data_IF_940851893373
#
_entry.id   IF_940851893373
#
_cell.length_a   1.000
_cell.length_b   1.000
_cell.length_c   1.000
_cell.angle_alpha   90.00
_cell.angle_beta   90.00
_cell.angle_gamma   90.00
#
_symmetry.space_group_name_H-M   'P 1'
#
loop_
_entity.id
_entity.type
_entity.pdbx_description
1 polymer ?
#
# COMPACT_ATOMS: atom_id res chain seq x y z
N UNK A 1 34.24 -6.12 -15.66
CA UNK A 1 33.23 -5.91 -14.92
C UNK A 1 32.03 -5.44 -16.22
N UNK A 2 31.18 -6.50 -16.63
CA UNK A 2 30.78 -5.81 -17.99
C UNK A 2 28.97 -5.58 -17.02
N UNK A 3 28.94 -4.10 -16.90
CA UNK A 3 27.67 -3.03 -16.41
C UNK A 3 26.32 -3.79 -17.33
N UNK A 4 25.87 -4.45 -16.63
CA UNK A 4 24.51 -4.32 -16.96
C UNK A 4 23.62 -3.60 -17.16
N UNK A 5 23.84 -3.49 -18.40
CA UNK A 5 22.64 -2.55 -18.98
C UNK A 5 21.68 -3.14 -18.82
N UNK A 6 20.39 -2.78 -18.05
CA UNK A 6 19.14 -3.05 -18.23
C UNK A 6 18.18 -2.44 -19.59
N UNK A 7 18.36 -3.47 -20.68
CA UNK A 7 17.44 -3.14 -21.94
C UNK A 7 15.94 -3.23 -21.63
N UNK A 8 15.45 -2.17 -20.78
CA UNK A 8 14.29 -1.84 -20.47
C UNK A 8 13.59 -2.24 -22.01
N UNK A 9 12.85 -2.63 -22.48
CA UNK A 9 12.03 -2.69 -23.48
C UNK A 9 11.02 -1.67 -23.64
N UNK A 10 11.49 -0.69 -24.03
CA UNK A 10 10.18 0.67 -24.10
C UNK A 10 9.16 0.10 -25.07
N UNK A 11 8.93 -0.80 -25.64
CA UNK A 11 7.81 -1.48 -26.75
C UNK A 11 6.68 -1.36 -25.33
N UNK A 12 6.92 -2.58 -24.12
CA UNK A 12 6.57 -3.20 -23.26
C UNK A 12 5.50 -2.44 -22.34
N UNK A 13 4.40 -2.23 -22.30
CA UNK A 13 3.53 -2.44 -21.10
C UNK A 13 2.85 -3.15 -20.85
N UNK A 14 2.94 -3.01 -19.08
CA UNK A 14 2.44 -4.26 -18.10
C UNK A 14 0.73 -3.81 -18.40
N UNK A 15 -0.38 -4.55 -18.95
CA UNK A 15 -1.66 -4.61 -19.07
C UNK A 15 -2.71 -4.84 -17.17
N UNK A 16 -3.34 -3.98 -17.78
CA UNK A 16 -4.68 -4.87 -16.38
C UNK A 16 -4.69 -5.95 -16.33
N UNK A 17 -4.63 -6.69 -15.35
CA UNK A 17 -4.34 -8.75 -14.88
C UNK A 17 -6.31 -8.22 -13.90
N UNK A 18 -6.26 -7.17 -13.49
CA UNK A 18 -7.60 -7.35 -12.28
C UNK A 18 -8.39 -6.86 -13.35
N UNK A 19 -8.75 -5.90 -13.73
CA UNK A 19 -9.63 -4.72 -14.23
C UNK A 19 -10.84 -5.44 -15.12
N UNK A 20 -12.32 -5.28 -14.35
CA UNK A 20 -13.52 -5.62 -14.65
C UNK A 20 -13.99 -6.84 -13.40
N UNK A 21 -13.24 -7.05 -12.84
CA UNK A 21 -12.79 -8.00 -11.67
C UNK A 21 -12.65 -7.54 -10.05
N UNK A 22 -11.67 -6.19 -9.99
CA UNK A 22 -11.40 -5.92 -8.62
C UNK A 22 -11.70 -4.80 -8.36
N UNK A 23 -11.63 -3.80 -9.71
CA UNK A 23 -12.20 -2.31 -10.14
C UNK A 23 -12.90 -2.42 -11.23
N UNK A 24 -14.29 -1.31 -11.38
CA UNK A 24 -14.49 -1.17 -12.64
C UNK A 24 -13.58 -1.39 -14.08
N UNK A 25 -13.50 -1.99 -15.06
CA UNK A 25 -13.29 -1.64 -16.47
C UNK A 25 -13.44 -0.16 -17.29
N UNK A 26 -14.38 0.23 -16.62
CA UNK A 26 -14.86 1.45 -17.86
C UNK A 26 -14.43 2.16 -17.10
N UNK A 27 -13.50 3.36 -17.72
CA UNK A 27 -12.62 4.28 -17.06
C UNK A 27 -13.69 5.46 -16.24
N UNK A 28 -14.92 5.82 -16.76
CA UNK A 28 -15.74 6.46 -16.13
C UNK A 28 -16.25 6.08 -14.55
N UNK A 29 -16.88 4.77 -14.75
CA UNK A 29 -17.10 3.95 -13.30
C UNK A 29 -16.07 4.16 -12.51
N UNK A 30 -14.74 3.77 -13.15
CA UNK A 30 -13.38 3.52 -12.04
C UNK A 30 -13.20 4.43 -11.49
N UNK A 31 -13.52 5.86 -12.45
CA UNK A 31 -12.89 7.19 -11.34
C UNK A 31 -14.05 7.83 -10.84
N UNK A 32 -15.66 7.56 -11.11
CA UNK A 32 -16.36 7.37 -10.05
C UNK A 32 -16.19 6.99 -9.18
N UNK A 33 -15.70 5.45 -9.09
CA UNK A 33 -15.66 4.32 -7.79
C UNK A 33 -14.64 4.60 -6.93
N UNK A 34 -13.57 5.68 -7.58
CA UNK A 34 -12.57 6.34 -6.73
C UNK A 34 -12.83 7.25 -5.99
N UNK A 35 -13.45 8.07 -7.01
CA UNK A 35 -13.60 9.48 -5.93
C UNK A 35 -15.14 9.14 -4.94
N UNK A 36 -15.93 8.29 -5.36
CA UNK A 36 -17.07 7.69 -3.88
C UNK A 36 -15.75 7.07 -2.89
N UNK A 37 -14.78 6.45 -2.72
CA UNK A 37 -14.32 6.18 -1.71
C UNK A 37 -13.80 7.03 -1.11
N UNK A 38 -13.07 8.07 -1.77
CA UNK A 38 -12.37 9.30 -1.23
C UNK A 38 -13.26 10.08 -0.74
N UNK A 39 -14.46 10.11 -1.09
CA UNK A 39 -15.26 11.34 -0.35
C UNK A 39 -15.68 10.67 1.52
N UNK A 40 -16.12 9.33 0.95
CA UNK A 40 -16.67 8.41 2.14
C UNK A 40 -15.81 8.35 3.05
N UNK A 41 -14.64 8.09 3.02
CA UNK A 41 -13.63 8.09 3.83
C UNK A 41 -12.63 9.28 4.34
N UNK A 42 -13.19 10.29 3.66
CA UNK A 42 -12.95 12.04 4.02
C UNK A 42 -14.06 12.45 5.11
N UNK A 43 -15.06 11.81 5.48
CA UNK A 43 -16.24 11.91 6.54
C UNK A 43 -15.62 11.85 7.68
N UNK A 44 -14.88 10.40 7.95
CA UNK A 44 -14.63 9.98 9.24
C UNK A 44 -13.52 10.59 9.21
N UNK A 45 -12.98 11.06 9.11
CA UNK A 45 -11.40 11.84 9.56
C UNK A 45 -11.91 13.47 9.69
N UNK A 46 -12.58 13.76 10.88
CA UNK A 46 -13.19 14.89 11.31
C UNK A 46 -12.26 15.68 12.50
N UNK A 47 -11.31 16.16 12.45
CA UNK A 47 -9.97 16.73 13.77
C UNK A 47 -8.57 16.45 13.28
N UNK A 48 -7.97 14.97 12.73
CA UNK A 48 -6.77 15.40 12.64
C UNK A 48 -6.15 16.38 12.04
N UNK A 49 -5.02 16.91 12.73
CA UNK A 49 -3.94 17.80 12.02
C UNK A 49 -3.67 17.29 10.62
N UNK A 50 -2.72 18.22 9.81
CA UNK A 50 -2.32 18.08 8.70
C UNK A 50 -1.23 17.60 8.94
N UNK A 51 -1.51 15.67 8.78
CA UNK A 51 -0.27 14.92 8.54
C UNK A 51 0.34 14.89 6.93
N UNK A 52 1.35 14.97 6.88
CA UNK A 52 2.72 14.96 5.69
C UNK A 52 2.95 13.83 5.92
N UNK A 53 2.41 12.38 4.97
CA UNK A 53 3.11 11.33 4.90
C UNK A 53 4.24 11.06 3.82
N UNK A 54 5.02 10.64 4.81
CA UNK A 54 6.06 10.36 3.63
C UNK A 54 5.82 8.85 3.00
N UNK A 55 5.65 8.04 3.85
CA UNK A 55 4.99 6.57 3.62
C UNK A 55 3.75 6.27 3.88
N UNK A 56 3.02 5.27 3.31
CA UNK A 56 1.37 4.83 3.46
C UNK A 56 1.64 3.13 3.61
N UNK A 57 0.75 2.80 4.40
CA UNK A 57 0.26 1.10 4.23
C UNK A 57 -1.11 1.31 3.51
N UNK A 58 -1.27 0.34 2.59
CA UNK A 58 -2.87 0.16 2.46
C UNK A 58 -2.60 -0.54 1.25
N UNK A 59 -4.53 -1.45 2.08
CA UNK A 59 -4.71 -2.82 1.56
C UNK A 59 -5.09 -2.79 -0.18
N UNK A 60 -4.54 -4.45 -0.91
CA UNK A 60 -4.55 -4.54 -2.36
C UNK A 60 -6.38 -5.60 -2.77
N UNK A 61 -7.08 -5.82 -1.98
CA UNK A 61 -8.08 -6.44 -2.47
C UNK A 61 -9.35 -5.68 -2.97
N UNK A 62 -10.20 -6.40 -4.00
CA UNK A 62 -11.01 -5.89 -4.78
C UNK A 62 -11.72 -4.47 -4.01
N UNK A 63 -11.88 -3.95 -4.53
CA UNK A 63 -12.46 -2.21 -4.33
C UNK A 63 -13.63 -2.23 -3.16
N UNK A 64 -14.85 -3.16 -3.46
CA UNK A 64 -16.11 -3.43 -2.53
C UNK A 64 -15.60 -4.10 -1.50
N UNK A 65 -14.42 -4.54 -1.07
CA UNK A 65 -13.83 -4.96 0.54
C UNK A 65 -13.06 -4.04 0.86
N UNK A 66 -11.79 -3.59 0.25
CA UNK A 66 -10.93 -2.63 0.71
C UNK A 66 -11.21 -1.77 0.33
N UNK A 67 -11.83 -0.86 -0.58
CA UNK A 67 -11.44 0.55 -1.37
C UNK A 67 -11.60 1.53 -0.34
N UNK A 68 -12.85 1.50 0.53
CA UNK A 68 -12.77 2.31 1.78
C UNK A 68 -11.92 2.56 3.25
N UNK A 69 -11.15 1.31 3.18
CA UNK A 69 -9.93 1.39 3.93
C UNK A 69 -8.27 1.80 3.44
N UNK A 70 -8.38 1.74 2.22
CA UNK A 70 -7.61 2.21 0.99
C UNK A 70 -7.18 3.36 0.91
N UNK A 71 -8.63 4.26 0.32
CA UNK A 71 -8.79 5.42 0.31
C UNK A 71 -8.49 6.20 2.13
N UNK A 72 -8.87 6.10 2.54
CA UNK A 72 -8.57 6.20 4.27
C UNK A 72 -6.75 6.74 4.07
N UNK A 73 -6.09 6.25 3.78
CA UNK A 73 -4.28 6.55 3.32
C UNK A 73 -4.29 7.64 2.45
N UNK A 74 -5.05 7.20 1.24
CA UNK A 74 -4.70 8.25 -0.04
C UNK A 74 -5.47 9.48 0.24
N UNK A 75 -6.37 9.43 1.04
CA UNK A 75 -7.15 11.00 1.76
C UNK A 75 -5.83 11.93 2.29
N UNK A 76 -4.62 11.40 3.09
CA UNK A 76 -3.60 11.71 3.14
C UNK A 76 -2.99 12.34 2.86
N UNK A 77 -2.94 12.00 1.19
CA UNK A 77 -1.65 12.18 0.13
C UNK A 77 -2.91 14.09 -0.40
N UNK A 78 -3.57 14.31 -0.15
CA UNK A 78 -4.24 15.05 -1.14
C UNK A 78 -3.52 16.55 -0.73
N UNK A 79 -3.19 16.97 0.74
CA UNK A 79 -2.37 18.50 0.90
C UNK A 79 -1.18 18.19 0.33
N UNK A 80 -0.75 17.23 -0.26
CA UNK A 80 1.00 17.52 -0.77
C UNK A 80 0.61 16.83 -1.85
N UNK A 81 -0.07 16.64 -2.91
CA UNK A 81 -0.36 15.52 -4.29
C UNK A 81 0.48 16.63 -5.33
N UNK A 82 0.49 17.92 -5.25
CA UNK A 82 1.34 18.38 -5.90
C UNK A 82 2.87 18.64 -5.71
N UNK A 83 3.41 18.11 -4.99
CA UNK A 83 4.76 18.00 -4.91
C UNK A 83 5.56 16.15 -5.38
N UNK A 84 4.20 15.37 -5.19
CA UNK A 84 4.75 14.17 -5.13
C UNK A 84 4.85 13.83 -6.79
N UNK A 85 5.85 13.23 -7.38
CA UNK A 85 6.29 13.14 -8.78
C UNK A 85 6.92 11.66 -8.37
N UNK A 86 7.03 10.76 -8.17
CA UNK A 86 7.52 9.92 -7.76
C UNK A 86 6.79 8.92 -6.63
N UNK A 87 6.49 7.73 -7.26
CA UNK A 87 5.89 6.32 -5.97
C UNK A 87 6.65 5.10 -5.97
N UNK A 88 7.13 4.45 -5.03
CA UNK A 88 7.98 3.93 -4.53
C UNK A 88 6.35 2.65 -4.62
N UNK A 89 6.39 1.52 -5.07
CA UNK A 89 5.47 0.51 -4.53
C UNK A 89 5.86 -0.41 -4.34
N UNK A 90 5.90 -1.04 -2.93
CA UNK A 90 6.28 -2.33 -2.77
C UNK A 90 4.84 -3.11 -2.23
N UNK A 91 4.83 -4.21 -3.28
CA UNK A 91 3.81 -5.29 -3.01
C UNK A 91 4.17 -7.30 -2.75
N UNK A 92 3.18 -7.89 -2.08
CA UNK A 92 3.59 -8.94 -1.86
C UNK A 92 3.66 -10.09 -3.29
N UNK A 93 4.46 -11.19 -3.28
CA UNK A 93 3.95 -12.24 -4.60
C UNK A 93 2.68 -13.25 -4.53
N UNK A 94 1.90 -13.18 -4.95
CA UNK A 94 0.94 -14.00 -4.78
C UNK A 94 1.19 -15.12 -5.21
N UNK A 95 1.29 -15.10 -6.87
CA UNK A 95 1.38 -16.08 -8.13
C UNK A 95 2.71 -16.86 -8.20
N UNK A 96 3.47 -16.68 -8.35
CA UNK A 96 5.01 -16.84 -7.99
C UNK A 96 6.02 -16.90 -6.80
N UNK A 97 6.25 -18.12 -6.27
CA UNK A 97 7.41 -17.74 -5.30
C UNK A 97 8.91 -17.20 -5.82
N UNK A 98 9.66 -16.72 -5.11
CA UNK A 98 10.72 -15.79 -5.70
C UNK A 98 11.15 -15.51 -4.37
N UNK A 99 12.53 -15.74 -4.64
CA UNK A 99 13.71 -14.48 -3.41
C UNK A 99 13.92 -13.62 -3.92
N UNK A 100 14.19 -12.89 -3.00
CA UNK A 100 14.41 -11.21 -3.53
C UNK A 100 13.27 -10.25 -3.81
N UNK A 101 13.61 -9.32 -4.60
CA UNK A 101 12.72 -8.40 -5.00
C UNK A 101 12.57 -8.22 -6.17
N UNK A 102 11.52 -8.50 -7.22
CA UNK A 102 10.89 -8.30 -8.93
C UNK A 102 10.94 -6.76 -9.16
N UNK A 103 11.22 -6.59 -10.67
CA UNK A 103 11.05 -4.98 -11.14
C UNK A 103 10.84 -5.84 -12.40
N UNK A 104 9.28 -5.21 -13.36
CA UNK A 104 9.24 -5.17 -14.33
C UNK A 104 10.13 -4.70 -15.55
N UNK A 105 10.41 -5.45 -16.56
CA UNK A 105 11.08 -5.26 -17.55
C UNK A 105 9.65 -4.22 -18.85
N UNK A 106 8.91 -4.02 -18.19
CA UNK A 106 8.01 -2.41 -19.39
C UNK A 106 8.50 -1.32 -19.06
N UNK A 107 7.92 0.08 -19.29
CA UNK A 107 8.31 0.98 -19.28
C UNK A 107 6.90 1.47 -18.89
N UNK A 108 6.19 0.88 -18.23
CA UNK A 108 5.28 1.53 -18.34
C UNK A 108 3.96 0.54 -17.35
N UNK A 109 2.26 1.24 -17.29
CA UNK A 109 1.37 0.18 -16.43
C UNK A 109 0.24 1.20 -17.02
N UNK A 110 -0.70 0.18 -18.00
CA UNK A 110 -2.03 0.82 -18.09
C UNK A 110 -3.23 0.50 -17.12
N UNK A 111 -4.06 1.26 -16.97
CA UNK A 111 -5.14 1.14 -16.12
C UNK A 111 -6.36 1.47 -17.08
N UNK A 112 -7.35 1.28 -16.61
CA UNK A 112 -8.77 1.86 -17.31
C UNK A 112 -9.28 3.50 -17.43
N UNK A 113 -8.07 3.81 -16.44
CA UNK A 113 -8.34 5.56 -16.91
C UNK A 113 -6.87 6.33 -17.46
N UNK A 114 -5.80 5.34 -17.88
CA UNK A 114 -4.50 5.51 -18.66
C UNK A 114 -3.55 5.30 -18.27
N UNK A 115 -1.99 5.26 -18.66
CA UNK A 115 -0.92 5.07 -18.50
C UNK A 115 -0.38 5.67 -17.26
N UNK A 116 0.03 5.03 -16.60
CA UNK A 116 1.52 4.94 -15.89
C UNK A 116 3.16 4.62 -15.69
N UNK A 117 3.81 6.15 -16.26
CA UNK A 117 4.90 5.64 -16.57
C UNK A 117 5.67 4.92 -15.24
N UNK A 118 7.00 4.02 -15.83
CA UNK A 118 8.11 3.50 -14.46
C UNK A 118 8.91 4.80 -14.36
N UNK A 119 9.65 4.93 -13.34
CA UNK A 119 10.51 5.52 -13.02
C UNK A 119 12.27 5.20 -13.11
N UNK A 120 12.52 5.11 -14.98
CA UNK A 120 13.87 4.74 -14.72
C UNK A 120 15.17 4.98 -14.16
N UNK A 121 14.59 6.23 -14.56
CA UNK A 121 16.03 6.74 -12.99
C UNK A 121 16.46 5.81 -11.72
N UNK A 122 15.07 6.18 -11.07
CA UNK A 122 14.95 5.35 -9.57
C UNK A 122 15.47 4.08 -9.50
N UNK A 123 15.18 3.32 -11.06
CA UNK A 123 14.73 1.78 -11.03
C UNK A 123 16.06 1.47 -11.20
N UNK A 124 17.00 2.53 -11.88
CA UNK A 124 18.52 1.90 -12.27
C UNK A 124 19.67 2.12 -11.01
N UNK A 125 19.25 2.63 -9.96
CA UNK A 125 19.81 2.92 -8.89
C UNK A 125 19.83 1.35 -8.27
N UNK A 126 18.52 0.89 -8.22
CA UNK A 126 18.37 -0.53 -7.37
C UNK A 126 18.63 -1.84 -7.91
N UNK A 127 19.23 -1.93 -9.47
CA UNK A 127 19.48 -3.06 -10.09
C UNK A 127 20.29 -3.10 -9.96
N UNK A 128 21.84 -2.93 -9.69
CA UNK A 128 22.82 -3.11 -8.84
C UNK A 128 22.71 -3.83 -7.61
N UNK A 129 21.68 -4.02 -7.01
CA UNK A 129 21.69 -4.91 -5.98
C UNK A 129 21.19 -6.29 -5.73
N UNK A 130 22.02 -6.86 -5.37
CA UNK A 130 22.08 -8.42 -5.04
C UNK A 130 20.88 -9.29 -5.19
N UNK A 131 19.95 -8.16 -4.16
CA UNK A 131 18.53 -9.07 -3.95
C UNK A 131 17.49 -8.25 -5.41
N UNK A 132 17.55 -7.79 -6.32
CA UNK A 132 16.65 -7.05 -7.02
C UNK A 132 16.80 -7.76 -8.42
N UNK A 133 15.86 -8.21 -9.02
CA UNK A 133 16.40 -8.76 -10.49
C UNK A 133 15.09 -8.46 -11.22
N UNK A 134 15.11 -8.45 -12.40
CA UNK A 134 13.89 -8.18 -13.46
C UNK A 134 13.28 -9.70 -13.62
N UNK A 135 11.95 -9.44 -13.15
CA UNK A 135 11.32 -10.94 -13.57
C UNK A 135 9.48 -10.25 -13.63
N UNK A 136 9.23 -10.77 -15.23
CA UNK A 136 7.88 -9.75 -15.47
C UNK A 136 6.83 -10.68 -15.04
N UNK A 137 7.17 -12.25 -15.38
CA UNK A 137 5.92 -13.33 -14.66
C UNK A 137 5.77 -13.00 -13.69
N UNK A 138 6.31 -12.37 -12.25
CA UNK A 138 5.86 -11.78 -11.40
C UNK A 138 4.61 -10.94 -11.18
N UNK A 139 4.91 -10.16 -12.56
CA UNK A 139 4.07 -8.36 -12.55
C UNK A 139 2.58 -8.59 -13.78
N UNK A 140 2.59 -9.75 -14.38
CA UNK A 140 1.95 -10.16 -14.89
C UNK A 140 0.42 -10.22 -14.80
N UNK A 141 0.16 -10.97 -13.86
CA UNK A 141 -1.07 -11.75 -13.31
C UNK A 141 -1.20 -10.94 -12.17
N UNK A 142 -0.02 -10.53 -11.05
CA UNK A 142 -0.25 -10.00 -9.85
C UNK A 142 -1.12 -8.29 -10.06
N UNK A 143 -2.30 -8.77 -8.46
CA UNK A 143 -3.25 -7.48 -8.42
C UNK A 143 -2.39 -6.56 -7.46
N UNK A 144 -1.43 -6.68 -6.33
CA UNK A 144 -0.52 -5.90 -5.29
C UNK A 144 -0.06 -4.68 -5.82
N UNK A 145 0.06 -4.38 -6.70
CA UNK A 145 0.47 -2.71 -7.15
C UNK A 145 -0.54 -2.40 -8.22
N UNK A 146 -1.05 -3.00 -9.03
CA UNK A 146 -2.32 -2.67 -10.17
C UNK A 146 -3.46 -1.76 -9.25
N UNK A 147 -4.01 -2.19 -8.28
CA UNK A 147 -4.94 -2.22 -7.43
C UNK A 147 -4.95 -0.49 -7.08
N UNK A 148 -3.86 -0.22 -6.53
CA UNK A 148 -3.17 1.09 -6.16
C UNK A 148 -3.35 2.43 -6.99
N UNK A 149 -2.81 2.17 -8.45
CA UNK A 149 -2.66 3.28 -9.62
C UNK A 149 -3.84 4.02 -9.98
N UNK A 150 -4.95 3.48 -9.53
CA UNK A 150 -6.28 4.78 -10.35
C UNK A 150 -6.45 5.32 -8.78
N UNK A 151 -6.25 5.02 -7.68
CA UNK A 151 -6.04 5.70 -6.34
C UNK A 151 -5.10 6.97 -6.79
N UNK A 152 -4.14 6.60 -6.95
CA UNK A 152 -2.54 7.59 -7.17
C UNK A 152 -3.26 8.69 -8.41
N UNK A 153 -3.50 7.83 -9.88
CA UNK A 153 -3.69 8.50 -10.76
C UNK A 153 -5.08 9.57 -10.51
N UNK A 154 -6.59 9.52 -9.77
CA UNK A 154 -6.98 10.61 -8.93
C UNK A 154 -6.45 11.69 -8.52
N UNK A 155 -5.49 11.43 -8.17
CA UNK A 155 -4.94 12.34 -6.70
C UNK A 155 -3.40 12.90 -7.24
N UNK A 156 -2.79 12.03 -7.76
CA UNK A 156 -1.83 12.86 -8.30
C UNK A 156 -1.86 13.34 -10.44
N UNK A 157 -1.15 14.43 -10.25
CA UNK A 157 -1.36 14.90 -11.31
C UNK A 157 -0.14 14.18 -12.33
N UNK A 158 0.67 14.13 -12.05
CA UNK A 158 1.94 13.81 -12.88
C UNK A 158 3.25 13.37 -12.07
N UNK A 159 3.19 11.62 -12.00
CA UNK A 159 3.86 10.81 -11.35
C UNK A 159 4.07 9.85 -12.17
N UNK A 160 5.56 8.65 -12.07
CA UNK A 160 6.13 7.91 -12.04
C UNK A 160 6.13 6.99 -11.06
N UNK A 161 6.04 5.44 -11.36
CA UNK A 161 6.15 4.34 -10.61
C UNK A 161 7.71 3.66 -10.13
N UNK A 162 8.18 3.00 -9.25
CA UNK A 162 9.38 2.19 -8.69
C UNK A 162 7.90 1.03 -8.71
N UNK A 163 7.61 0.07 -9.44
CA UNK A 163 6.69 -1.32 -8.70
C UNK A 163 7.84 -2.34 -8.22
N UNK A 164 7.59 -2.45 -7.32
CA UNK A 164 8.41 -3.99 -6.95
C UNK A 164 7.52 -5.02 -6.44
N UNK A 165 7.59 -6.57 -6.87
CA UNK A 165 7.21 -7.56 -6.45
C UNK A 165 8.27 -7.86 -5.36
N UNK A 166 7.72 -8.31 -4.10
CA UNK A 166 8.96 -8.64 -2.67
C UNK A 166 8.18 -9.90 -2.52
N UNK A 167 9.39 -10.95 -2.33
CA UNK A 167 9.49 -12.28 -2.40
C UNK A 167 9.71 -12.59 -0.76
N UNK A 168 10.36 -13.22 -0.89
CA UNK A 168 11.42 -13.54 0.10
C UNK A 168 12.93 -13.36 0.53
N UNK A 169 12.53 -12.28 1.00
CA UNK A 169 13.80 -10.86 1.36
C UNK A 169 13.76 -10.94 2.67
N UNK A 170 15.09 -10.75 3.43
CA UNK A 170 15.42 -10.23 4.72
C UNK A 170 15.02 -8.95 4.79
N UNK A 171 14.76 -8.30 5.75
CA UNK A 171 14.33 -7.13 6.67
C UNK A 171 15.25 -6.05 6.27
N UNK A 172 16.70 -6.50 5.84
CA UNK A 172 17.47 -5.44 5.72
C UNK A 172 17.84 -5.18 4.21
N UNK A 173 17.42 -6.27 3.17
CA UNK A 173 17.72 -6.50 1.87
C UNK A 173 16.42 -5.12 1.15
N UNK A 174 15.34 -5.50 1.72
CA UNK A 174 13.59 -4.49 1.50
C UNK A 174 14.21 -3.00 2.30
N UNK A 175 15.31 -2.96 3.65
CA UNK A 175 15.18 -1.79 3.87
C UNK A 175 16.60 -1.27 3.02
N UNK A 176 17.58 -1.98 2.72
CA UNK A 176 18.74 -1.18 1.77
C UNK A 176 17.64 -0.72 0.50
N UNK A 177 16.89 -1.28 -0.02
CA UNK A 177 16.46 -0.48 -1.51
C UNK A 177 15.46 0.32 -0.88
N UNK A 178 14.42 0.32 -0.08
CA UNK A 178 13.66 1.44 0.06
C UNK A 178 14.87 2.89 0.57
N UNK A 179 15.80 2.45 1.51
CA UNK A 179 16.66 3.54 1.63
C UNK A 179 17.70 4.33 0.47
N UNK A 180 18.13 3.72 -0.30
CA UNK A 180 18.13 3.70 -2.08
C UNK A 180 17.08 4.73 -2.70
N UNK A 181 16.00 4.17 -2.65
CA UNK A 181 15.00 5.19 -3.24
C UNK A 181 14.04 5.94 -2.31
N UNK A 182 14.60 6.80 -1.28
CA UNK A 182 13.80 6.83 -0.38
C UNK A 182 13.82 8.88 -0.64
N UNK A 183 14.27 9.43 -1.56
CA UNK A 183 13.96 10.82 -2.05
C UNK A 183 13.72 11.24 -0.91
N UNK A 184 13.19 13.11 -1.51
CA UNK A 184 12.64 14.35 -0.44
C UNK A 184 11.33 13.84 -0.77
N UNK A 185 9.95 15.03 -0.72
CA UNK A 185 9.31 15.40 -0.25
C UNK A 185 8.52 14.83 -1.78
N UNK A 186 9.16 14.82 -2.68
CA UNK A 186 8.74 14.09 -4.15
C UNK A 186 8.75 12.93 -4.13
N UNK A 187 8.89 12.13 -3.32
CA UNK A 187 8.79 10.51 -3.45
C UNK A 187 8.12 10.34 -2.84
N UNK A 188 6.93 9.54 -2.74
CA UNK A 188 5.56 8.55 -1.65
C UNK A 188 6.45 7.22 -1.51
N UNK A 189 6.43 6.72 -0.54
CA UNK A 189 6.46 5.40 -0.30
C UNK A 189 5.02 4.36 -0.02
N UNK A 190 4.53 3.48 -0.66
CA UNK A 190 3.68 2.90 -0.77
C UNK A 190 3.91 1.30 -0.12
N UNK A 191 3.35 0.39 1.06
CA UNK A 191 3.66 -0.56 1.39
C UNK A 191 1.90 -1.27 0.61
N UNK A 192 2.15 -2.04 -0.31
CA UNK A 192 0.49 -2.38 -0.32
C UNK A 192 0.89 -4.22 0.24
N UNK A 193 -0.22 -4.58 1.41
CA UNK A 193 -0.81 -5.06 2.21
C UNK A 193 -1.96 -5.74 2.36
N UNK A 194 -2.75 -6.63 2.41
CA UNK A 194 -3.62 -6.89 3.01
C UNK A 194 -3.25 -7.79 4.15
N UNK A 195 -3.89 -7.92 5.40
CA UNK A 195 -4.11 -8.31 7.31
C UNK A 195 -4.17 -10.12 6.97
N UNK A 196 -5.21 -10.43 7.86
CA UNK A 196 -5.38 -11.86 8.11
C UNK A 196 -5.92 -12.83 7.16
N UNK A 197 -6.26 -13.64 6.93
CA UNK A 197 -6.40 -13.90 5.95
C UNK A 197 -7.74 -15.34 5.81
N UNK A 198 -8.75 -15.19 6.20
CA UNK A 198 -9.79 -16.36 5.34
C UNK A 198 -9.86 -16.98 7.23
N UNK A 199 -10.24 -16.35 8.26
CA UNK A 199 -10.08 -16.29 9.31
C UNK A 199 -11.95 -16.16 9.99
N UNK A 200 -12.30 -16.96 11.22
CA UNK A 200 -13.52 -16.33 11.52
C UNK A 200 -13.35 -14.70 12.09
N UNK A 201 -14.06 -13.88 12.02
CA UNK A 201 -14.45 -12.52 12.31
C UNK A 201 -13.33 -12.21 13.30
N UNK A 202 -13.97 -12.84 14.70
CA UNK A 202 -13.38 -12.42 16.04
C UNK A 202 -11.97 -12.98 15.89
N UNK A 203 -11.12 -14.14 15.54
CA UNK A 203 -9.87 -14.07 15.56
C UNK A 203 -8.64 -13.39 14.67
N UNK A 204 -9.70 -12.88 13.18
CA UNK A 204 -9.37 -11.50 12.78
C UNK A 204 -8.95 -10.72 13.24
N UNK A 205 -10.08 -9.87 13.69
CA UNK A 205 -10.02 -8.61 14.23
C UNK A 205 -8.45 -8.88 15.27
N UNK A 206 -8.73 -9.87 16.60
CA UNK A 206 -7.56 -9.92 17.70
C UNK A 206 -6.18 -9.97 16.77
N UNK A 207 -5.70 -10.97 15.60
CA UNK A 207 -4.57 -10.93 14.37
C UNK A 207 -4.56 -9.80 13.96
N UNK A 208 -5.76 -9.07 13.60
CA UNK A 208 -5.23 -7.52 13.23
C UNK A 208 -4.89 -6.47 13.86
N UNK A 209 -5.57 -6.17 15.35
CA UNK A 209 -4.95 -5.38 15.96
C UNK A 209 -3.80 -5.52 16.76
N UNK A 210 -3.41 -6.74 16.90
CA UNK A 210 -1.64 -7.10 17.22
C UNK A 210 -0.83 -6.85 16.06
N UNK A 211 -1.30 -6.68 14.69
CA UNK A 211 -0.24 -6.55 13.52
C UNK A 211 -0.19 -4.84 13.34
N UNK A 212 -1.40 -4.32 13.86
CA UNK A 212 -1.81 -2.53 13.81
C UNK A 212 -0.83 -1.98 14.94
N UNK A 213 -0.72 -2.62 16.23
CA UNK A 213 0.35 -2.11 17.36
C UNK A 213 1.26 -2.47 17.36
N UNK A 214 1.72 -3.32 16.13
CA UNK A 214 3.26 -3.80 15.80
C UNK A 214 3.72 -3.11 14.64
N UNK A 215 3.02 -2.05 13.84
CA UNK A 215 3.40 -0.68 12.56
C UNK A 215 2.97 0.12 13.88
N UNK A 216 2.69 0.63 14.15
CA UNK A 216 2.47 1.85 15.36
C UNK A 216 3.49 2.39 16.19
N UNK A 217 3.82 0.70 16.49
CA UNK A 217 5.31 0.95 17.56
C UNK A 217 6.81 0.77 16.27
N UNK A 218 6.39 0.82 15.17
CA UNK A 218 7.43 0.06 14.58
C UNK A 218 8.50 -0.84 14.68
N UNK A 219 7.53 -2.07 15.23
CA UNK A 219 8.34 -3.29 15.57
C UNK A 219 8.15 -4.39 14.78
N UNK A 220 9.53 -4.47 13.97
CA UNK A 220 9.69 -5.46 12.50
C UNK A 220 9.33 -6.84 13.40
N UNK A 221 10.17 -7.40 14.36
CA UNK A 221 9.86 -8.47 15.34
C UNK A 221 8.68 -9.06 15.70
N UNK A 222 7.53 -8.09 15.74
CA UNK A 222 6.10 -8.13 16.35
C UNK A 222 5.23 -8.93 15.30
N UNK A 223 5.73 -8.78 13.78
CA UNK A 223 4.84 -9.07 12.76
C UNK A 223 5.29 -11.13 12.54
N UNK A 224 4.52 -11.89 12.54
CA UNK A 224 4.53 -13.23 12.23
C UNK A 224 4.12 -13.33 10.58
N UNK A 225 4.44 -14.59 10.20
CA UNK A 225 4.01 -15.06 8.85
C UNK A 225 3.11 -14.55 8.34
N UNK A 226 1.92 -15.06 9.15
CA UNK A 226 0.04 -15.61 8.70
C UNK A 226 -0.28 -13.82 8.86
N UNK A 227 0.42 -12.99 9.54
CA UNK A 227 -0.28 -11.51 9.81
C UNK A 227 -0.58 -10.53 8.80
N UNK A 228 0.20 -10.95 7.27
CA UNK A 228 -0.03 -9.64 6.53
C UNK A 228 0.99 -10.48 5.37
N UNK A 229 0.25 -10.36 4.25
CA UNK A 229 0.52 -10.85 2.51
C UNK A 229 1.68 -9.96 2.12
N UNK A 230 1.92 -8.53 2.35
CA UNK A 230 3.10 -7.55 2.73
C UNK A 230 3.99 -7.64 3.66
N UNK A 231 4.44 -8.54 4.61
CA UNK A 231 5.34 -8.57 5.96
C UNK A 231 5.88 -7.76 5.66
N UNK A 232 6.83 -8.46 4.43
CA UNK A 232 8.37 -8.19 4.31
C UNK A 232 8.93 -7.03 4.20
N UNK A 233 7.28 -6.45 3.27
CA UNK A 233 7.58 -5.07 2.65
C UNK A 233 7.72 -4.15 3.66
N UNK A 234 6.54 -4.51 4.43
CA UNK A 234 5.94 -3.71 6.09
C UNK A 234 7.24 -3.50 7.11
N UNK A 235 8.02 -4.80 7.22
CA UNK A 235 9.06 -4.67 8.00
C UNK A 235 10.28 -3.91 7.51
N UNK A 236 10.90 -4.33 6.33
CA UNK A 236 11.74 -3.28 5.77
C UNK A 236 11.40 -1.79 5.86
N UNK A 237 9.90 -1.36 5.67
CA UNK A 237 9.52 -0.39 6.01
C UNK A 237 9.68 0.51 7.54
N UNK A 238 9.17 -0.35 8.42
CA UNK A 238 9.02 -0.33 9.62
C UNK A 238 10.85 0.16 10.33
N UNK A 239 11.56 -0.85 9.66
CA UNK A 239 13.24 -0.40 9.76
C UNK A 239 13.60 0.87 9.53
N UNK A 240 13.44 1.29 8.36
CA UNK A 240 13.78 2.64 7.78
C UNK A 240 13.00 3.98 8.03
N UNK A 241 11.44 3.63 8.16
CA UNK A 241 10.99 4.86 8.99
C UNK A 241 11.65 4.91 11.26
N UNK A 242 11.13 3.99 11.55
CA UNK A 242 12.70 4.00 12.74
C UNK A 242 13.31 4.81 12.73
N UNK A 243 14.65 4.25 11.80
CA UNK A 243 15.73 5.06 11.30
C UNK A 243 15.69 6.49 10.79
N UNK A 244 15.03 7.02 10.95
CA UNK A 244 14.59 8.09 10.03
C UNK A 244 13.71 9.10 10.92
N UNK A 245 13.05 8.55 12.15
CA UNK A 245 12.35 9.38 13.21
C UNK A 245 10.75 9.32 12.86
N UNK A 246 10.15 8.84 12.25
CA UNK A 246 8.85 8.82 11.69
C UNK A 246 8.20 8.30 12.69
N UNK A 247 6.67 8.22 12.56
CA UNK A 247 5.67 7.32 13.59
C UNK A 247 4.66 6.93 12.34
N UNK A 248 3.99 6.02 13.01
CA UNK A 248 3.19 5.43 12.08
C UNK A 248 1.81 5.54 12.67
N UNK A 249 0.81 6.21 12.12
CA UNK A 249 -0.84 6.34 12.63
C UNK A 249 -1.70 5.55 11.76
N UNK A 250 -2.54 4.57 12.33
CA UNK A 250 -3.45 3.99 11.95
C UNK A 250 -4.51 4.88 11.66
N UNK A 251 -4.87 4.81 10.06
CA UNK A 251 -6.18 5.73 10.21
C UNK A 251 -7.51 5.31 9.57
N UNK A 252 -7.29 3.50 9.44
CA UNK A 252 -8.48 2.84 8.99
C UNK A 252 -8.22 1.61 9.27
N UNK A 253 -9.23 0.58 10.09
CA UNK A 253 -8.91 -1.14 10.55
C UNK A 253 -9.87 -1.53 10.23
N UNK A 254 -10.34 -2.63 9.52
CA UNK A 254 -11.51 -3.35 9.53
C UNK A 254 -11.04 -4.59 8.68
N UNK A 255 -12.34 -5.24 8.45
CA UNK A 255 -12.62 -6.46 7.55
C UNK A 255 -13.33 -6.56 6.56
N UNK A 256 -13.24 -7.64 5.93
CA UNK A 256 -14.27 -7.92 4.67
C UNK A 256 -15.38 -8.04 5.26
N UNK A 257 -15.66 -8.83 6.87
CA UNK A 257 -17.09 -8.79 7.43
C UNK A 257 -17.64 -7.64 7.59
N UNK A 258 -17.00 -6.55 7.42
CA UNK A 258 -17.59 -4.88 7.91
C UNK A 258 -17.98 -4.47 6.28
N UNK A 259 -18.10 -4.79 5.66
CA UNK A 259 -17.93 -4.16 3.70
C UNK A 259 -19.06 -5.15 3.48
N UNK A 260 -18.27 -5.76 2.56
CA UNK A 260 -19.20 -6.65 1.03
C UNK A 260 -18.85 -8.20 1.73
N UNK A 261 -18.00 -8.86 2.46
CA UNK A 261 -18.14 -10.45 2.69
C UNK A 261 -19.06 -10.76 4.10
N UNK A 262 -19.20 -11.54 4.12
CA UNK A 262 -19.52 -12.76 5.22
C UNK A 262 -18.67 -12.69 6.57
N UNK A 263 -18.74 -13.05 7.62
CA UNK A 263 -18.08 -12.81 8.80
C UNK A 263 -17.66 -14.26 9.55
N UNK A 264 -17.89 -15.29 8.49
CA UNK A 264 -17.32 -17.05 8.81
C UNK A 264 -15.89 -16.99 8.49
N UNK A 265 -15.59 -16.62 7.55
CA UNK A 265 -14.37 -16.33 6.58
C UNK A 265 -13.90 -15.30 6.11
N UNK A 266 -13.26 -14.17 7.00
CA UNK A 266 -12.74 -12.69 6.42
C UNK A 266 -11.02 -12.70 6.07
N UNK A 267 -11.09 -11.38 5.54
CA UNK A 267 -9.56 -11.45 5.41
C UNK A 267 -9.65 -9.61 5.84
N UNK A 268 -8.32 -9.03 6.65
CA UNK A 268 -8.09 -8.07 7.51
C UNK A 268 -7.69 -7.44 6.52
N UNK A 269 -8.17 -6.13 6.71
CA UNK A 269 -7.39 -4.63 5.58
C UNK A 269 -7.13 -3.27 6.93
N UNK A 270 -5.91 -2.95 6.65
CA UNK A 270 -5.58 -1.67 7.50
C UNK A 270 -4.82 -0.91 6.69
N UNK A 271 -5.10 0.44 7.00
CA UNK A 271 -4.20 1.29 6.17
C UNK A 271 -3.48 2.63 7.44
N UNK A 272 -2.14 2.81 7.26
CA UNK A 272 -1.29 3.40 7.85
C UNK A 272 -0.88 4.74 7.01
N UNK A 273 -0.73 6.20 8.10
CA UNK A 273 0.49 6.98 7.54
C UNK A 273 1.45 6.97 8.48
N UNK A 274 3.42 6.97 7.85
CA UNK A 274 4.21 7.27 8.34
C UNK A 274 4.71 9.14 7.88
N UNK A 275 4.96 9.30 8.75
CA UNK A 275 5.16 10.78 9.03
C UNK A 275 6.51 11.31 10.19
N UNK A 276 6.90 12.50 10.21
CA UNK A 276 7.69 13.20 10.59
C UNK A 276 6.91 14.21 11.98
N UNK A 277 5.74 14.11 12.03
CA UNK A 277 5.01 14.75 12.96
C UNK A 277 4.51 14.08 13.90
N UNK A 278 5.17 14.34 15.37
CA UNK A 278 5.22 13.72 16.39
C UNK A 278 4.23 13.80 17.47
N UNK A 279 3.31 15.07 17.20
CA UNK A 279 2.23 15.49 17.37
C UNK A 279 1.01 14.55 17.21
N UNK A 280 0.51 13.91 16.49
CA UNK A 280 -0.14 12.78 16.16
C UNK A 280 -0.70 12.00 16.86
N UNK A 281 0.16 11.10 17.94
CA UNK A 281 0.59 10.13 18.62
C UNK A 281 -0.45 10.14 19.87
N UNK A 282 -1.02 11.04 20.34
CA UNK A 282 -1.34 11.59 21.51
C UNK A 282 -3.22 11.81 21.82
N UNK A 283 -3.96 11.31 20.33
CA UNK A 283 -5.56 11.61 20.40
C UNK A 283 -5.75 10.42 20.43
N UNK A 284 -6.39 9.34 21.58
CA UNK A 284 -6.88 8.01 21.70
C UNK A 284 -6.44 7.07 20.98
N UNK A 285 -6.38 5.99 22.71
CA UNK A 285 -5.88 4.63 22.01
C UNK A 285 -7.24 3.69 20.90
N UNK A 286 -6.75 2.86 19.94
CA UNK A 286 -7.11 2.47 19.58
C UNK A 286 -8.46 1.92 19.99
N UNK A 287 -8.71 1.25 21.33
CA UNK A 287 -10.23 1.49 21.61
C UNK A 287 -10.99 1.93 22.19
N UNK A 288 -10.89 3.57 21.86
CA UNK A 288 -11.59 4.47 22.26
C UNK A 288 -12.80 4.62 20.67
N UNK A 289 -11.25 4.41 19.68
CA UNK A 289 -12.04 4.73 18.18
C UNK A 289 -12.64 3.39 17.56
N UNK A 290 -13.08 2.36 18.05
CA UNK A 290 -13.76 1.33 18.22
C UNK A 290 -14.73 1.50 18.48
N UNK A 291 -15.06 1.66 19.83
CA UNK A 291 -16.19 2.51 20.94
C UNK A 291 -17.15 2.90 20.00
N UNK A 292 -16.37 4.15 19.32
CA UNK A 292 -17.23 5.54 18.94
C UNK A 292 -17.79 4.77 17.49
N UNK A 293 -17.22 4.31 16.74
CA UNK A 293 -17.71 3.31 15.65
C UNK A 293 -18.41 2.49 15.86
N UNK A 294 -18.89 1.67 17.15
CA UNK A 294 -19.55 0.61 16.84
C UNK A 294 -20.95 1.58 18.04
N UNK A 295 -20.75 2.63 18.73
CA UNK A 295 -21.53 3.53 19.40
C UNK A 295 -22.46 3.90 17.88
N UNK A 296 -22.08 4.65 16.99
CA UNK A 296 -22.54 4.97 16.12
C UNK A 296 -23.23 4.30 15.33
N UNK A 297 -23.07 3.12 15.05
CA UNK A 297 -24.04 1.90 14.39
C UNK A 297 -24.98 1.88 15.43
N UNK A 298 -25.09 1.74 16.76
CA UNK A 298 -25.97 1.11 17.54
C UNK A 298 -27.24 2.51 18.03
N UNK A 299 -26.83 3.61 17.76
CA UNK A 299 -27.59 4.83 17.72
C UNK A 299 -28.35 5.36 16.38
N UNK A 300 -28.29 4.45 14.79
CA UNK A 300 -29.21 4.44 14.32
C UNK A 300 -29.81 3.72 13.69
N UNK A 301 -30.60 2.41 14.64
CA UNK A 301 -31.40 1.57 14.78
C UNK A 301 -31.86 1.83 16.30
#
# INVERSE_FOLDING_TARGET
MTSNIIELDVSQVRRPAVSGTFYPSNPKELHASVQFYLSEAAGKISSTPIITPKAIIAPHAGYKYSGLTAAAAYNSLKPIANSINRVVIMGPCHRIGISGIALPSSHAFDTPIGRVPLDIQAISKIVPLHQVNIFDDTHKEDHAIEVHLPFLQVILKNFSIVPMIVGQSSINEVAEVLQTLWGGDETLILVSSDLSHYLPYDEAQKIDNITCKAIEQLDPTALSEEQACGRNSIKGLMMVAREKGLSAVTVDLRNSGDTAGNKDSVVGYGSWVLTKNKNVVKSGSTEDRFKDATQAILDKH
#
